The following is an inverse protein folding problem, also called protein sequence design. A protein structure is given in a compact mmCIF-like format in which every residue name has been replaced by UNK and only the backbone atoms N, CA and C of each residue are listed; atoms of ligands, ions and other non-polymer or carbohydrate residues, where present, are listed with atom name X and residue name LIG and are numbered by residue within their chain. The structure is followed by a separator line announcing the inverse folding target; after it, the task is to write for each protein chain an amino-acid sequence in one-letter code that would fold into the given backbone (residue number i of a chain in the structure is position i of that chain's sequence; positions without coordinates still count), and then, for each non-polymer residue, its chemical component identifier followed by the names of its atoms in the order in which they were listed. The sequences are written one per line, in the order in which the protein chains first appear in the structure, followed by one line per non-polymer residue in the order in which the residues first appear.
data_IF_541322679333
#
_entry.id   IF_541322679333
#
_cell.length_a   1.000
_cell.length_b   1.000
_cell.length_c   1.000
_cell.angle_alpha   90.00
_cell.angle_beta   90.00
_cell.angle_gamma   90.00
#
_symmetry.space_group_name_H-M   'P 1'
#
loop_
_entity.id
_entity.type
_entity.pdbx_description
1 polymer ?
#
# COMPACT_ATOMS: atom_id res chain seq x y z
N UNK A 1 -7.41 -4.92 -3.52
CA UNK A 1 -7.41 -3.57 -4.48
C UNK A 1 -7.81 -2.07 -3.91
N UNK A 2 -7.14 -1.43 -3.13
CA UNK A 2 -7.85 -0.31 -1.83
C UNK A 2 -8.34 0.73 -3.21
N UNK A 3 -9.59 1.21 -2.52
CA UNK A 3 -10.25 1.74 -3.09
C UNK A 3 -9.69 3.51 -3.34
N UNK A 4 -8.42 3.89 -4.25
CA UNK A 4 -8.40 5.53 -4.21
C UNK A 4 -9.32 6.50 -4.81
N UNK A 5 -10.58 6.22 -5.37
CA UNK A 5 -11.92 6.59 -5.63
C UNK A 5 -12.25 7.87 -4.28
N UNK A 6 -11.30 7.22 -2.79
CA UNK A 6 -11.69 8.20 -1.55
C UNK A 6 -11.06 8.89 -1.99
N UNK A 7 -9.80 8.92 -2.21
CA UNK A 7 -8.87 10.15 -1.93
C UNK A 7 -8.95 11.02 -3.42
N UNK A 8 -9.23 10.72 -4.63
CA UNK A 8 -9.45 11.62 -5.49
C UNK A 8 -10.87 11.98 -5.43
N UNK A 9 -11.64 11.82 -4.90
CA UNK A 9 -13.37 12.33 -4.28
C UNK A 9 -12.90 13.65 -3.46
N UNK A 10 -12.07 13.85 -2.27
CA UNK A 10 -11.56 14.41 -1.56
C UNK A 10 -10.35 15.48 -2.29
N UNK A 11 -9.44 14.87 -2.82
CA UNK A 11 -8.73 15.90 -3.85
C UNK A 11 -9.12 17.04 -4.99
N UNK A 12 -9.98 16.49 -5.61
CA UNK A 12 -10.35 17.26 -6.99
C UNK A 12 -11.32 17.99 -6.70
N UNK A 13 -12.38 18.61 -5.62
CA UNK A 13 -12.84 19.47 -5.15
C UNK A 13 -11.78 20.67 -4.35
N UNK A 14 -10.51 20.35 -3.69
CA UNK A 14 -9.69 20.86 -2.79
C UNK A 14 -8.96 21.50 -4.17
N UNK A 15 -9.33 21.54 -5.34
CA UNK A 15 -8.44 21.98 -6.23
C UNK A 15 -7.26 21.68 -6.97
N UNK A 16 -6.75 20.18 -6.18
CA UNK A 16 -5.83 19.81 -6.77
C UNK A 16 -6.35 18.65 -7.85
N UNK A 17 -5.61 18.95 -9.09
CA UNK A 17 -4.94 18.30 -10.67
C UNK A 17 -3.71 18.18 -10.35
N UNK A 18 -3.77 17.42 -11.89
CA UNK A 18 -2.94 16.98 -12.14
C UNK A 18 -1.75 16.05 -11.78
N UNK A 19 -2.37 15.08 -10.57
CA UNK A 19 -1.55 13.96 -9.98
C UNK A 19 -2.26 12.74 -10.34
N UNK A 20 -0.85 11.58 -9.71
CA UNK A 20 -1.73 9.92 -10.09
C UNK A 20 -1.35 9.53 -8.85
N UNK A 21 -1.85 8.57 -8.30
CA UNK A 21 -2.06 7.87 -7.06
C UNK A 21 -1.57 6.74 -7.26
N UNK A 22 -0.42 5.87 -6.89
CA UNK A 22 0.32 4.66 -7.01
C UNK A 22 0.28 3.82 -5.62
N UNK A 23 -0.65 2.85 -5.44
CA UNK A 23 -0.20 1.58 -4.63
C UNK A 23 1.16 1.97 -4.14
N UNK A 24 1.26 1.82 -2.48
CA UNK A 24 2.93 1.14 -2.43
C UNK A 24 2.82 -0.06 -1.70
N UNK A 25 1.68 -0.78 -1.31
CA UNK A 25 1.56 -1.54 -0.03
C UNK A 25 1.27 -0.82 1.37
N UNK A 26 0.22 -1.54 2.36
CA UNK A 26 0.85 -1.41 3.46
C UNK A 26 0.07 -0.56 4.38
N UNK A 27 -0.92 0.51 3.75
CA UNK A 27 -1.70 1.77 3.22
C UNK A 27 -0.94 2.86 3.32
N UNK A 28 0.17 2.94 1.99
CA UNK A 28 1.27 3.59 1.56
C UNK A 28 0.58 3.84 0.19
N UNK A 29 0.94 5.09 -0.02
CA UNK A 29 -0.02 5.94 -1.14
C UNK A 29 1.07 7.17 -1.54
N UNK A 30 1.85 6.47 -3.02
CA UNK A 30 2.65 7.57 -3.74
C UNK A 30 1.58 8.40 -4.48
N UNK A 31 2.32 9.77 -4.17
CA UNK A 31 1.07 11.14 -5.06
C UNK A 31 2.29 11.37 -6.20
N UNK A 32 2.35 11.17 -6.96
CA UNK A 32 3.06 11.85 -8.94
C UNK A 32 1.96 12.74 -8.61
N UNK A 33 3.10 14.15 -8.82
CA UNK A 33 2.36 15.24 -9.35
C UNK A 33 3.01 15.86 -10.94
N UNK A 34 2.57 16.26 -11.46
CA UNK A 34 3.14 16.46 -13.00
C UNK A 34 3.94 17.84 -12.42
N UNK A 35 3.28 18.61 -11.83
CA UNK A 35 4.08 20.15 -11.76
C UNK A 35 5.10 20.14 -10.56
N UNK A 36 6.18 20.53 -10.46
CA UNK A 36 7.19 20.62 -9.12
C UNK A 36 6.28 21.69 -8.40
N UNK A 37 6.00 22.64 -8.84
CA UNK A 37 5.73 23.82 -7.80
C UNK A 37 4.38 23.38 -6.73
N UNK A 38 3.37 22.49 -7.15
CA UNK A 38 2.83 21.71 -6.42
C UNK A 38 3.29 20.53 -5.77
N UNK A 39 4.31 19.93 -6.14
CA UNK A 39 4.94 18.88 -5.39
C UNK A 39 5.84 19.95 -3.91
N UNK A 40 6.19 20.68 -4.21
CA UNK A 40 7.44 21.72 -3.57
C UNK A 40 6.19 22.28 -2.11
N UNK A 41 5.13 22.70 -2.81
CA UNK A 41 4.21 23.12 -1.97
C UNK A 41 3.89 22.15 -0.91
N UNK A 42 3.59 20.66 -1.56
CA UNK A 42 2.76 19.95 -0.84
C UNK A 42 4.11 19.21 0.28
N UNK A 43 4.98 19.44 -0.08
CA UNK A 43 6.78 18.70 0.85
C UNK A 43 6.39 19.84 1.86
N UNK A 44 6.28 21.35 2.23
CA UNK A 44 6.92 22.09 2.45
C UNK A 44 5.68 23.09 3.22
N UNK A 45 4.78 23.34 2.65
CA UNK A 45 3.44 23.91 3.25
C UNK A 45 2.16 23.04 3.83
N UNK A 46 1.56 23.54 5.05
CA UNK A 46 0.75 23.48 5.26
C UNK A 46 -0.55 23.33 4.29
N UNK A 47 -1.04 22.14 3.97
CA UNK A 47 -2.27 22.04 2.59
C UNK A 47 -3.55 20.95 3.26
N UNK A 48 -4.35 21.37 2.61
CA UNK A 48 -5.33 20.04 3.39
C UNK A 48 -5.38 19.19 2.76
N UNK A 49 -4.24 18.40 2.07
CA UNK A 49 -3.70 17.77 1.70
C UNK A 49 -3.10 16.50 2.73
N UNK A 50 -2.21 17.47 3.74
CA UNK A 50 -1.97 16.89 4.70
C UNK A 50 -3.07 16.27 6.16
N UNK A 51 -4.23 16.65 5.54
CA UNK A 51 -5.29 15.95 6.48
C UNK A 51 -5.67 14.58 6.38
N UNK A 52 -5.88 14.11 4.88
CA UNK A 52 -5.85 12.70 4.60
C UNK A 52 -5.10 11.97 4.80
N UNK A 53 -3.68 12.25 5.40
CA UNK A 53 -2.77 10.89 5.56
C UNK A 53 -2.26 11.38 6.80
N UNK A 54 -1.76 10.31 7.19
CA UNK A 54 -1.14 10.09 9.19
C UNK A 54 -0.03 11.33 8.52
N UNK A 55 1.14 10.97 7.72
CA UNK A 55 2.25 11.23 7.50
C UNK A 55 2.19 11.80 5.65
N UNK A 56 3.25 12.79 5.46
CA UNK A 56 3.06 12.96 4.29
C UNK A 56 4.93 13.08 3.96
N UNK A 57 5.60 12.47 3.44
CA UNK A 57 7.61 12.64 3.04
C UNK A 57 7.76 12.61 1.80
N UNK A 58 8.97 12.59 1.54
CA UNK A 58 9.87 12.80 0.07
C UNK A 58 9.93 11.17 -0.18
N UNK A 59 9.08 10.88 -1.23
CA UNK A 59 9.41 9.25 -1.98
C UNK A 59 11.18 9.43 -1.89
N UNK A 60 11.01 7.76 -1.42
CA UNK A 60 12.60 7.57 -1.92
C UNK A 60 12.50 5.97 -2.24
N UNK A 61 13.21 5.27 -3.17
CA UNK A 61 12.88 3.72 -3.30
C UNK A 61 12.93 2.76 -2.40
N UNK A 62 13.54 3.00 -1.57
CA UNK A 62 13.21 1.86 -0.45
C UNK A 62 12.31 1.83 0.57
N UNK A 63 11.09 3.06 -0.08
CA UNK A 63 9.93 3.19 0.76
C UNK A 63 8.97 2.25 0.24
N UNK A 64 8.97 1.80 -0.87
CA UNK A 64 8.16 0.04 -1.56
C UNK A 64 8.41 -0.61 -0.45
N UNK A 65 6.86 -1.45 -0.48
CA UNK A 65 6.90 -2.16 0.96
C UNK A 65 7.37 -4.00 0.32
N UNK A 66 7.90 -4.50 0.21
CA UNK A 66 8.38 -5.85 -0.20
C UNK A 66 7.70 -6.90 0.58
N UNK A 67 7.18 -6.34 1.49
CA UNK A 67 6.33 -7.52 2.64
C UNK A 67 5.34 -7.83 1.65
N UNK A 68 5.15 -9.18 1.48
CA UNK A 68 3.67 -9.58 0.63
C UNK A 68 3.53 -10.38 2.09
N UNK A 69 2.32 -9.98 2.83
CA UNK A 69 1.50 -11.15 3.36
C UNK A 69 0.71 -11.85 3.07
N UNK A 70 1.32 -13.09 2.60
CA UNK A 70 -0.12 -13.88 2.14
C UNK A 70 -0.53 -14.98 3.03
N UNK A 71 -1.91 -15.11 3.02
CA UNK A 71 -2.00 -16.08 3.84
C UNK A 71 -2.95 -16.80 2.88
N UNK A 72 -1.80 -18.19 3.49
CA UNK A 72 -2.35 -19.62 3.13
C UNK A 72 -3.52 -20.25 3.71
N UNK A 73 -4.76 -20.45 2.84
CA UNK A 73 -5.93 -21.39 3.76
C UNK A 73 -5.16 -22.84 3.27
N UNK A 74 -4.91 -23.37 4.11
CA UNK A 74 -4.62 -25.06 4.06
C UNK A 74 -5.43 -25.74 4.48
N UNK A 75 -6.66 -26.33 3.49
CA UNK A 75 -8.00 -26.69 3.60
C UNK A 75 -7.38 -28.36 3.65
N UNK A 76 -7.31 -29.43 4.31
CA UNK A 76 -6.56 -30.20 4.02
C UNK A 76 -5.95 -30.80 4.82
N UNK A 77 -5.11 -32.37 5.23
CA UNK A 77 -3.78 -32.14 5.85
C UNK A 77 -2.80 -32.49 4.91
N UNK A 78 -1.54 -31.65 4.87
CA UNK A 78 -0.63 -31.72 4.08
C UNK A 78 0.33 -32.88 4.17
N UNK A 79 0.00 -33.88 3.12
CA UNK A 79 0.75 -35.51 3.16
C UNK A 79 2.01 -35.74 3.06
N UNK A 80 2.72 -33.99 2.31
CA UNK A 80 3.91 -33.71 2.31
C UNK A 80 4.69 -33.04 3.67
N UNK A 81 3.99 -32.83 4.25
CA UNK A 81 4.42 -32.87 5.89
C UNK A 81 4.86 -33.55 7.12
N UNK A 82 3.48 -34.76 6.81
CA UNK A 82 3.88 -35.46 7.85
C UNK A 82 5.30 -36.77 7.03
N UNK A 83 6.18 -36.38 7.71
CA UNK A 83 7.52 -37.78 7.45
C UNK A 83 6.62 -38.88 7.75
N UNK A 84 7.20 -40.26 6.38
CA UNK A 84 6.95 -41.79 6.75
C UNK A 84 6.54 -42.14 7.96
N UNK A 85 7.62 -41.94 9.78
CA UNK A 85 7.49 -42.04 10.53
C UNK A 85 6.08 -42.17 11.48
N UNK A 86 5.70 -41.49 10.88
CA UNK A 86 3.84 -41.18 11.31
C UNK A 86 2.79 -42.28 10.70
N UNK A 87 3.50 -42.56 9.74
CA UNK A 87 1.93 -43.65 8.85
C UNK A 87 2.50 -45.19 10.19
N UNK A 88 3.56 -45.22 10.27
CA UNK A 88 3.82 -46.93 10.83
C UNK A 88 2.97 -47.02 11.85
N UNK A 89 2.10 -46.75 12.64
CA UNK A 89 1.78 -46.59 13.54
C UNK A 89 -0.32 -47.11 13.52
N UNK A 90 -0.57 -46.45 12.72
CA UNK A 90 -2.17 -47.73 12.02
C UNK A 90 -1.55 -48.26 11.20
N UNK A 91 -1.47 -49.54 12.10
CA UNK A 91 -1.87 -50.67 11.04
C UNK A 91 -0.93 -51.77 12.75
#
# INVERSE_FOLDING_TARGET
MENFSYLEDRLLPEGWTDFSLRPLGDQKVLIVFLDYFKRYFVSKSKCGMQKLFVKLENWVPHMVNTNRLVWLSIVGVPLHAWYDVNFRKIG
#
